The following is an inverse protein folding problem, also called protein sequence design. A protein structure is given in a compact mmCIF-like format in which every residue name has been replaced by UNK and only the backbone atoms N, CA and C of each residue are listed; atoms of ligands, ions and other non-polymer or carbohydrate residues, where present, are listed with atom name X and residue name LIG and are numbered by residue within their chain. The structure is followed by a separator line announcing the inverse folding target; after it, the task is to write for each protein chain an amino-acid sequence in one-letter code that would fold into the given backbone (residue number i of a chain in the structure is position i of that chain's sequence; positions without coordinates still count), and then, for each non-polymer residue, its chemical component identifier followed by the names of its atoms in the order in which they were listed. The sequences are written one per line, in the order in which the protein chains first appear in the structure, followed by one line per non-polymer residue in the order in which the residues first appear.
data_IF_115375930534
#
_entry.id   IF_115375930534
#
_cell.length_a   1.000
_cell.length_b   1.000
_cell.length_c   1.000
_cell.angle_alpha   90.00
_cell.angle_beta   90.00
_cell.angle_gamma   90.00
#
_symmetry.space_group_name_H-M   'P 1'
#
loop_
_entity.id
_entity.type
_entity.pdbx_description
1 polymer ?
#
# COMPACT_ATOMS: atom_id res chain seq x y z
N UNK A 1 -10.96 -5.71 3.85
CA UNK A 1 -10.94 -6.73 2.61
C UNK A 1 -12.11 -6.46 1.46
N UNK A 2 -12.95 -6.03 1.36
CA UNK A 2 -14.23 -5.46 0.29
C UNK A 2 -13.81 -4.15 -0.30
N UNK A 3 -12.78 -3.41 0.90
CA UNK A 3 -12.18 -1.93 0.66
C UNK A 3 -11.24 -2.36 0.04
N UNK A 4 -10.18 -3.19 -0.26
CA UNK A 4 -9.21 -3.07 -0.80
C UNK A 4 -9.64 -3.85 -2.25
N UNK A 5 -10.60 -4.27 -2.26
CA UNK A 5 -10.90 -4.47 -3.86
C UNK A 5 -11.77 -3.74 -4.67
N UNK A 6 -12.22 -3.09 -3.89
CA UNK A 6 -12.85 -1.88 -4.70
C UNK A 6 -11.84 -1.13 -5.54
N UNK A 7 -10.54 -0.46 -4.56
CA UNK A 7 -9.76 -0.01 -4.73
C UNK A 7 -8.48 -0.39 -5.91
N UNK A 8 -8.86 -1.79 -5.59
CA UNK A 8 -7.92 -1.73 -7.00
C UNK A 8 -8.48 -2.19 -7.96
N UNK A 9 -9.66 -2.38 -8.13
CA UNK A 9 -10.59 -2.74 -9.88
C UNK A 9 -10.08 -1.21 -10.74
N UNK A 10 -10.17 -0.16 -9.88
CA UNK A 10 -9.94 0.94 -10.80
C UNK A 10 -8.98 0.94 -11.92
N UNK A 11 -7.82 0.78 -10.62
CA UNK A 11 -6.49 0.49 -10.98
C UNK A 11 -5.90 -0.35 -12.44
N UNK A 12 -6.21 -1.49 -11.62
CA UNK A 12 -5.77 -2.84 -12.32
C UNK A 12 -6.41 -2.70 -13.76
N UNK A 13 -7.17 -1.81 -14.34
CA UNK A 13 -8.09 -1.84 -15.40
C UNK A 13 -7.31 -1.05 -16.57
N UNK A 14 -6.25 -0.75 -16.00
CA UNK A 14 -5.39 0.59 -17.40
C UNK A 14 -4.43 0.14 -17.06
N UNK A 15 -3.74 -0.29 -15.95
CA UNK A 15 -2.25 -0.59 -15.93
C UNK A 15 -2.06 -2.11 -16.37
N UNK A 16 -2.32 -2.52 -15.85
CA UNK A 16 -1.75 -4.20 -15.36
C UNK A 16 -0.54 -4.60 -16.91
N UNK A 17 -1.80 -5.13 -17.70
CA UNK A 17 -0.61 -5.07 -19.54
C UNK A 17 0.67 -4.56 -19.36
N UNK A 18 0.55 -3.81 -19.33
CA UNK A 18 2.08 -2.91 -20.17
C UNK A 18 3.08 -2.60 -18.98
N UNK A 19 2.66 -2.90 -17.50
CA UNK A 19 3.38 -2.84 -16.46
C UNK A 19 4.71 -4.00 -16.35
N UNK A 20 4.06 -5.51 -16.81
CA UNK A 20 4.98 -6.57 -17.10
C UNK A 20 5.80 -6.62 -17.71
N UNK A 21 6.57 -5.44 -18.80
CA UNK A 21 7.25 -5.41 -19.72
C UNK A 21 8.49 -4.48 -19.27
N UNK A 22 9.52 -4.87 -18.81
CA UNK A 22 10.88 -3.78 -18.81
C UNK A 22 10.96 -3.05 -17.46
N UNK A 23 11.24 -1.86 -17.84
CA UNK A 23 11.98 -1.74 -15.93
C UNK A 23 10.85 -0.23 -15.80
N UNK A 24 10.85 0.05 -14.61
CA UNK A 24 9.06 0.72 -14.54
C UNK A 24 9.44 1.17 -12.71
N UNK A 25 8.42 2.33 -12.93
CA UNK A 25 8.42 2.58 -11.16
C UNK A 25 7.52 2.12 -10.97
N UNK A 26 6.93 1.46 -9.64
CA UNK A 26 5.62 0.91 -9.12
C UNK A 26 5.72 0.86 -7.87
N UNK A 27 4.68 1.50 -7.47
CA UNK A 27 4.27 2.03 -6.02
C UNK A 27 2.69 1.50 -5.79
N UNK A 28 2.32 1.03 -4.57
CA UNK A 28 1.16 0.89 -3.80
C UNK A 28 1.15 1.52 -2.97
N UNK A 29 0.07 2.15 -2.47
CA UNK A 29 -0.62 2.80 -1.14
C UNK A 29 -1.34 1.87 -0.43
N UNK A 30 -1.09 2.30 0.86
CA UNK A 30 -2.15 1.46 2.05
C UNK A 30 -2.63 2.50 2.82
N UNK A 31 -4.22 2.25 3.29
CA UNK A 31 -4.38 2.74 4.63
C UNK A 31 -4.74 1.72 5.51
N UNK A 32 -4.39 1.95 6.88
CA UNK A 32 -4.49 0.48 7.97
C UNK A 32 -5.27 1.18 9.04
N UNK A 33 -6.12 0.60 9.60
CA UNK A 33 -6.61 1.05 11.03
C UNK A 33 -6.08 -0.49 11.97
N UNK A 34 -5.78 -0.12 13.05
CA UNK A 34 -4.79 -0.79 13.95
C UNK A 34 -4.66 -0.60 15.72
N UNK A 35 -5.02 -1.69 16.36
CA UNK A 35 -5.02 -1.60 17.59
C UNK A 35 -3.77 -0.31 18.03
N UNK A 36 -3.41 0.03 18.42
CA UNK A 36 -2.14 0.69 19.07
C UNK A 36 -1.12 -0.20 19.60
N UNK A 37 -0.15 0.42 18.66
CA UNK A 37 1.20 -1.20 18.53
C UNK A 37 2.10 -0.14 18.05
N UNK A 38 3.26 -0.26 19.07
CA UNK A 38 4.34 0.40 18.52
C UNK A 38 5.60 -0.40 17.08
N UNK A 39 5.02 -1.53 17.20
CA UNK A 39 5.70 -2.48 16.60
C UNK A 39 5.26 -2.25 14.67
N UNK A 40 3.86 -1.70 14.67
CA UNK A 40 3.50 -1.39 13.66
C UNK A 40 3.44 -0.27 13.22
N UNK A 41 3.41 0.89 14.40
CA UNK A 41 3.85 2.10 13.89
C UNK A 41 5.12 2.28 13.14
N UNK A 42 6.09 1.30 14.10
CA UNK A 42 7.25 1.54 13.05
C UNK A 42 7.45 1.19 11.60
N UNK A 43 6.91 0.24 12.03
CA UNK A 43 6.91 -0.37 10.18
C UNK A 43 6.16 0.26 9.29
N UNK A 44 5.08 1.01 9.39
CA UNK A 44 4.98 2.14 8.71
C UNK A 44 5.33 3.23 8.76
N UNK A 45 6.06 3.91 9.80
CA UNK A 45 6.87 4.95 9.34
C UNK A 45 8.02 4.77 8.30
N UNK A 46 8.69 3.50 8.47
CA UNK A 46 10.05 3.06 7.81
C UNK A 46 8.88 3.29 6.34
N UNK A 47 7.99 2.86 5.78
CA UNK A 47 7.48 2.93 4.61
C UNK A 47 6.62 4.35 4.32
N UNK A 48 7.24 5.12 4.83
CA UNK A 48 6.83 7.07 4.12
C UNK A 48 5.20 6.84 4.93
N UNK A 49 5.51 6.40 6.24
CA UNK A 49 3.98 6.70 7.15
C UNK A 49 3.51 7.86 6.93
N UNK A 50 2.09 7.95 7.65
CA UNK A 50 1.73 9.38 8.14
C UNK A 50 0.86 8.95 8.84
N UNK A 51 0.55 9.34 10.10
CA UNK A 51 -0.74 9.26 11.17
C UNK A 51 -1.86 10.04 10.89
N UNK A 52 -2.97 9.95 10.48
CA UNK A 52 -4.40 9.95 10.55
C UNK A 52 -4.75 10.34 11.45
N UNK A 53 -5.01 9.24 12.55
CA UNK A 53 -6.01 8.97 13.77
C UNK A 53 -5.50 8.55 14.72
N UNK A 54 -4.98 8.99 15.43
CA UNK A 54 -4.63 8.03 17.08
C UNK A 54 -5.55 8.48 18.17
N UNK A 55 -5.75 7.30 18.98
CA UNK A 55 -5.65 8.03 20.24
C UNK A 55 -5.71 6.60 21.12
N UNK A 56 -6.11 6.44 21.99
CA UNK A 56 -5.90 5.35 22.87
C UNK A 56 -5.53 3.80 22.49
N UNK A 57 -6.86 3.83 21.84
CA UNK A 57 -6.74 2.43 21.18
C UNK A 57 -6.62 1.96 20.02
N UNK A 58 -6.58 3.01 19.11
CA UNK A 58 -6.58 2.73 17.40
C UNK A 58 -5.78 3.04 17.43
N UNK A 59 -5.17 3.26 16.21
CA UNK A 59 -4.35 4.35 15.05
C UNK A 59 -5.12 3.81 13.47
N UNK A 60 -5.09 4.90 12.81
CA UNK A 60 -5.10 5.32 11.49
C UNK A 60 -4.08 5.40 10.81
N UNK A 61 -3.04 4.85 9.93
CA UNK A 61 -2.07 5.24 9.01
C UNK A 61 -1.85 4.98 7.96
N UNK A 62 -1.50 5.63 7.19
CA UNK A 62 -1.40 5.37 5.77
C UNK A 62 0.08 5.23 5.30
N UNK A 63 0.64 4.24 4.61
CA UNK A 63 1.88 4.47 3.68
C UNK A 63 2.09 3.88 2.50
N UNK A 64 3.42 3.91 1.89
CA UNK A 64 3.12 3.89 0.57
C UNK A 64 4.94 3.16 0.48
N UNK A 65 5.01 2.64 -0.87
CA UNK A 65 6.21 1.94 -1.20
C UNK A 65 5.74 0.99 -2.40
N UNK A 66 6.99 0.55 -2.89
CA UNK A 66 7.35 -0.96 -4.01
C UNK A 66 6.37 -2.23 -3.43
N UNK A 67 5.99 -2.52 -4.14
CA UNK A 67 4.92 -3.52 -4.14
C UNK A 67 5.49 -4.98 -3.40
N UNK A 68 6.95 -5.26 -3.49
CA UNK A 68 7.71 -6.20 -2.58
C UNK A 68 7.49 -5.14 -0.96
N UNK A 69 8.17 -3.93 -0.83
CA UNK A 69 8.04 -3.33 -0.06
C UNK A 69 6.41 -3.41 1.16
N UNK A 70 5.98 -3.42 0.23
CA UNK A 70 4.20 -3.32 0.68
C UNK A 70 3.72 -4.33 1.59
N UNK A 71 4.12 -5.66 0.60
CA UNK A 71 4.18 -7.17 1.45
C UNK A 71 5.03 -7.81 2.59
N UNK A 72 5.68 -7.46 2.14
CA UNK A 72 6.90 -7.61 3.30
C UNK A 72 6.41 -6.89 4.65
N UNK A 73 5.77 -5.36 4.29
CA UNK A 73 5.86 -5.14 5.78
C UNK A 73 4.11 -5.38 6.43
N UNK A 74 3.55 -5.85 5.47
CA UNK A 74 2.14 -6.38 5.94
C UNK A 74 2.85 -8.22 6.80
N UNK A 75 3.72 -8.92 6.15
CA UNK A 75 3.93 -9.81 6.82
C UNK A 75 4.47 -9.77 8.34
N UNK A 76 5.16 -8.41 8.00
CA UNK A 76 5.81 -8.08 9.15
C UNK A 76 5.25 -8.05 10.77
N UNK A 77 3.70 -7.25 10.30
CA UNK A 77 2.65 -6.62 11.16
C UNK A 77 1.90 -7.95 11.16
N UNK A 78 2.07 -9.02 11.13
CA UNK A 78 1.20 -10.00 11.21
C UNK A 78 -0.69 -9.69 11.55
N UNK A 79 -1.47 -10.22 12.23
CA UNK A 79 -2.80 -10.22 11.99
C UNK A 79 -3.21 -9.78 13.29
N UNK A 80 -2.86 -10.25 14.24
CA UNK A 80 -3.21 -9.88 15.64
C UNK A 80 -3.94 -8.16 15.88
N UNK A 81 -3.12 -7.28 15.47
CA UNK A 81 -3.77 -6.08 15.97
C UNK A 81 -3.86 -5.23 14.60
N UNK A 82 -4.31 -5.60 13.57
CA UNK A 82 -5.14 -4.97 12.17
C UNK A 82 -6.72 -5.44 12.16
N UNK A 83 -7.00 -4.22 12.21
CA UNK A 83 -8.48 -4.04 12.35
C UNK A 83 -9.04 -4.03 10.91
N UNK A 84 -8.49 -3.02 10.09
CA UNK A 84 -8.80 -2.83 8.78
C UNK A 84 -7.97 -2.44 7.92
N UNK A 85 -7.99 -3.00 6.78
CA UNK A 85 -6.90 -2.95 5.71
C UNK A 85 -7.24 -2.13 4.13
N UNK A 86 -7.07 -1.22 3.72
CA UNK A 86 -7.61 -0.97 2.12
C UNK A 86 -6.22 -0.53 1.53
N UNK A 87 -6.10 -1.42 0.41
CA UNK A 87 -5.03 -1.14 -0.36
C UNK A 87 -5.60 -0.90 -2.11
N UNK A 88 -4.25 0.63 -2.06
CA UNK A 88 -4.49 0.33 -4.00
C UNK A 88 -4.60 0.00 -5.20
N UNK A 89 -3.49 -1.17 -4.22
CA UNK A 89 -3.32 -1.76 -6.10
C UNK A 89 -1.71 -0.97 -6.66
N UNK A 90 -0.76 -2.05 -6.97
CA UNK A 90 -0.12 -1.25 -7.57
C UNK A 90 -0.38 0.11 -8.76
N UNK A 91 0.50 0.89 -8.70
CA UNK A 91 0.29 2.09 -9.65
C UNK A 91 1.88 2.33 -10.56
N UNK A 92 1.92 2.29 -11.52
CA UNK A 92 3.01 2.41 -12.10
C UNK A 92 3.46 3.26 -13.03
N UNK A 93 4.31 3.72 -13.94
CA UNK A 93 5.10 4.36 -14.99
C UNK A 93 6.13 3.68 -15.60
N UNK A 94 6.34 4.15 -16.60
CA UNK A 94 7.68 3.11 -17.23
C UNK A 94 8.82 4.29 -16.84
N UNK A 95 9.63 3.60 -16.80
CA UNK A 95 10.97 4.25 -16.66
C UNK A 95 11.50 5.14 -17.55
N UNK A 96 12.31 6.53 -17.50
CA UNK A 96 12.30 7.04 -18.77
C UNK A 96 11.72 7.60 -19.39
N UNK A 97 11.58 8.33 -21.03
CA UNK A 97 11.08 8.02 -21.84
C UNK A 97 9.63 7.47 -22.40
N UNK A 98 9.85 6.27 -21.74
CA UNK A 98 9.04 4.93 -21.76
C UNK A 98 7.75 5.73 -21.72
N UNK A 99 6.53 5.65 -21.97
CA UNK A 99 4.78 5.77 -21.97
C UNK A 99 4.23 4.47 -21.77
N UNK A 100 2.90 4.94 -20.89
CA UNK A 100 1.85 3.58 -21.24
C UNK A 100 1.42 4.14 -22.14
N UNK A 101 0.84 3.32 -22.90
CA UNK A 101 -0.50 3.40 -23.47
C UNK A 101 -1.53 3.36 -23.51
N UNK A 102 -2.57 4.25 -23.77
CA UNK A 102 -3.96 3.76 -23.02
C UNK A 102 -5.13 3.44 -23.91
#
# INVERSE_FOLDING_TARGET
EQITKQINKIIDVIKVSDLTEGDHHEYEFILIKFKHSEKIQKILKSLNGKIHEKNQDIMVMSAWGSSSEIELAIKAMGKVNILEIARSGSIGLHEGEKVLKI
#
